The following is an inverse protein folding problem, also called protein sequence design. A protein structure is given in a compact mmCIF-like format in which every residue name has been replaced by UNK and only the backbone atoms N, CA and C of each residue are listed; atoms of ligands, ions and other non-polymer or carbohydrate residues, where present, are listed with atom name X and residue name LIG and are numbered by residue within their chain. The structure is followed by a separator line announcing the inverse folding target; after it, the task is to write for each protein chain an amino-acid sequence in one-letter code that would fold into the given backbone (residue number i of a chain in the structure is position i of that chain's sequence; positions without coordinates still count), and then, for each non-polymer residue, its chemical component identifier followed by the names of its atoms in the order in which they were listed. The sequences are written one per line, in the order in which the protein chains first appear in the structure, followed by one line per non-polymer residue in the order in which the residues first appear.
data_IF_093221097170
#
_entry.id   IF_093221097170
#
_cell.length_a   1.000
_cell.length_b   1.000
_cell.length_c   1.000
_cell.angle_alpha   90.00
_cell.angle_beta   90.00
_cell.angle_gamma   90.00
#
_symmetry.space_group_name_H-M   'P 1'
#
loop_
_entity.id
_entity.type
_entity.pdbx_description
1 polymer ?
#
# COMPACT_ATOMS: atom_id res chain seq x y z
N UNK A 1 -55.77 -35.20 -14.94
CA UNK A 1 -54.84 -35.43 -16.13
C UNK A 1 -53.97 -34.08 -16.26
N UNK A 2 -54.27 -32.77 -16.79
CA UNK A 2 -53.24 -31.94 -16.99
C UNK A 2 -51.87 -31.43 -15.95
N UNK A 3 -52.33 -31.32 -14.32
CA UNK A 3 -51.85 -31.02 -13.15
C UNK A 3 -50.95 -31.92 -13.00
N UNK A 4 -50.76 -33.33 -13.61
CA UNK A 4 -49.69 -34.43 -13.39
C UNK A 4 -49.03 -34.19 -14.36
N UNK A 5 -49.10 -33.51 -15.41
CA UNK A 5 -48.18 -33.24 -16.77
C UNK A 5 -47.75 -31.99 -16.51
N UNK A 6 -48.01 -31.13 -16.06
CA UNK A 6 -47.30 -29.85 -15.40
C UNK A 6 -46.66 -29.61 -13.88
N UNK A 7 -46.89 -30.93 -13.63
CA UNK A 7 -45.74 -31.42 -12.36
C UNK A 7 -44.97 -31.76 -12.87
N UNK A 8 -44.85 -32.88 -14.29
CA UNK A 8 -43.46 -33.01 -14.46
C UNK A 8 -42.96 -32.54 -15.14
N UNK A 9 -43.46 -31.34 -15.97
CA UNK A 9 -42.85 -30.37 -17.10
C UNK A 9 -41.81 -29.71 -16.11
N UNK A 10 -42.40 -29.18 -15.03
CA UNK A 10 -41.96 -28.06 -13.91
C UNK A 10 -40.26 -29.12 -13.51
N UNK A 11 -41.15 -30.53 -12.98
CA UNK A 11 -39.85 -30.87 -12.38
C UNK A 11 -38.29 -31.30 -13.07
N UNK A 12 -38.77 -31.50 -15.09
CA UNK A 12 -38.05 -31.34 -16.50
C UNK A 12 -37.46 -30.12 -16.28
N UNK A 13 -38.29 -28.96 -15.86
CA UNK A 13 -37.98 -27.34 -16.32
C UNK A 13 -36.16 -27.32 -14.93
N UNK A 14 -36.75 -27.72 -13.83
CA UNK A 14 -35.51 -27.37 -12.59
C UNK A 14 -34.80 -28.25 -12.48
N UNK A 15 -34.91 -29.17 -13.23
CA UNK A 15 -33.70 -30.50 -13.44
C UNK A 15 -32.74 -29.91 -14.68
N UNK A 16 -32.79 -29.16 -15.67
CA UNK A 16 -32.18 -28.70 -16.67
C UNK A 16 -31.84 -27.21 -15.99
N UNK A 17 -32.52 -26.83 -15.58
CA UNK A 17 -31.57 -25.47 -14.92
C UNK A 17 -30.67 -25.45 -13.67
N UNK A 18 -30.73 -26.96 -13.11
CA UNK A 18 -29.92 -27.23 -12.37
C UNK A 18 -28.17 -27.97 -13.23
N UNK A 19 -29.04 -28.81 -14.45
CA UNK A 19 -27.60 -28.59 -14.98
C UNK A 19 -26.69 -27.53 -15.81
N UNK A 20 -27.45 -26.96 -16.51
CA UNK A 20 -26.98 -25.83 -16.94
C UNK A 20 -26.53 -24.64 -15.94
N UNK A 21 -26.39 -24.77 -14.49
CA UNK A 21 -25.46 -23.70 -13.27
C UNK A 21 -24.55 -24.94 -13.07
N UNK A 22 -24.47 -26.43 -13.22
CA UNK A 22 -23.81 -26.79 -12.98
C UNK A 22 -22.82 -26.68 -14.11
N UNK A 23 -23.01 -26.62 -15.30
CA UNK A 23 -22.64 -26.61 -16.33
C UNK A 23 -21.15 -25.08 -16.39
N UNK A 24 -22.44 -23.94 -16.02
CA UNK A 24 -21.65 -22.57 -15.70
C UNK A 24 -20.47 -22.81 -14.42
N UNK A 25 -20.99 -23.76 -13.38
CA UNK A 25 -19.77 -23.72 -12.39
C UNK A 25 -19.06 -24.41 -13.03
N UNK A 26 -18.57 -25.25 -13.51
CA UNK A 26 -17.53 -26.21 -14.33
C UNK A 26 -16.63 -25.45 -15.19
N UNK A 27 -17.50 -24.44 -15.88
CA UNK A 27 -16.72 -23.67 -16.86
C UNK A 27 -15.77 -22.53 -16.09
N UNK A 28 -16.83 -21.68 -14.74
CA UNK A 28 -16.18 -21.02 -14.21
C UNK A 28 -14.55 -21.73 -13.87
N UNK A 29 -14.92 -23.04 -13.17
CA UNK A 29 -13.60 -23.80 -12.53
C UNK A 29 -12.62 -23.90 -13.50
N UNK A 30 -13.07 -24.47 -14.78
CA UNK A 30 -11.70 -24.24 -15.63
C UNK A 30 -10.93 -22.82 -15.86
N UNK A 31 -11.96 -22.18 -16.03
CA UNK A 31 -11.34 -20.71 -16.41
C UNK A 31 -10.41 -19.76 -15.25
N UNK A 32 -10.77 -20.55 -14.22
CA UNK A 32 -10.19 -20.31 -12.60
C UNK A 32 -8.62 -21.32 -12.52
N UNK A 33 -8.68 -21.99 -13.48
CA UNK A 33 -7.26 -23.27 -13.36
C UNK A 33 -6.43 -22.72 -14.61
N UNK A 34 -7.35 -22.38 -15.81
CA UNK A 34 -6.27 -21.54 -16.98
C UNK A 34 -5.87 -20.01 -16.23
N UNK A 35 -6.66 -19.20 -15.69
CA UNK A 35 -5.79 -18.46 -14.86
C UNK A 35 -4.79 -18.56 -13.89
N UNK A 36 -4.78 -19.52 -13.38
CA UNK A 36 -3.82 -19.91 -12.33
C UNK A 36 -2.34 -20.60 -13.03
N UNK A 37 -2.69 -21.10 -14.02
CA UNK A 37 -1.37 -21.88 -14.89
C UNK A 37 -0.88 -20.68 -15.44
N UNK A 38 -1.93 -19.76 -16.02
CA UNK A 38 -0.98 -18.39 -16.48
C UNK A 38 -0.16 -17.98 -15.90
N UNK A 39 -0.80 -17.78 -14.56
CA UNK A 39 0.50 -16.61 -13.73
C UNK A 39 1.11 -17.64 -13.13
N UNK A 40 1.46 -19.05 -13.18
CA UNK A 40 2.66 -19.78 -13.08
C UNK A 40 3.53 -19.88 -14.05
N UNK A 41 3.49 -19.43 -15.50
CA UNK A 41 4.10 -19.74 -16.56
C UNK A 41 4.61 -18.07 -16.70
N UNK A 42 3.84 -17.15 -16.31
CA UNK A 42 4.51 -15.79 -16.57
C UNK A 42 5.57 -15.86 -15.13
N UNK A 43 5.79 -16.43 -14.19
CA UNK A 43 6.44 -16.16 -12.96
C UNK A 43 7.73 -17.12 -13.49
N UNK A 44 7.27 -18.29 -14.29
CA UNK A 44 8.78 -18.72 -14.39
C UNK A 44 9.40 -17.89 -15.71
N UNK A 45 8.61 -17.69 -16.62
CA UNK A 45 9.47 -16.79 -17.72
C UNK A 45 10.01 -15.38 -16.84
N UNK A 46 9.73 -15.20 -16.29
CA UNK A 46 10.31 -13.80 -15.14
C UNK A 46 11.40 -14.66 -14.59
N UNK A 47 11.30 -15.44 -13.48
CA UNK A 47 12.74 -16.60 -13.29
C UNK A 47 13.76 -16.32 -13.79
N UNK A 48 13.37 -16.56 -15.64
CA UNK A 48 14.76 -17.54 -16.35
C UNK A 48 15.16 -16.26 -16.89
N UNK A 49 14.47 -15.07 -17.03
CA UNK A 49 14.93 -13.88 -17.71
C UNK A 49 15.54 -13.16 -16.77
N UNK A 50 15.64 -13.30 -15.20
CA UNK A 50 16.20 -13.02 -14.14
C UNK A 50 17.66 -13.75 -14.29
N UNK A 51 17.74 -15.30 -14.33
CA UNK A 51 18.71 -15.80 -14.10
C UNK A 51 19.67 -15.49 -16.01
N UNK A 52 19.23 -15.35 -17.11
CA UNK A 52 19.84 -14.69 -18.45
C UNK A 52 20.29 -13.65 -17.80
N UNK A 53 19.33 -12.28 -17.19
CA UNK A 53 20.14 -11.03 -17.31
C UNK A 53 21.33 -11.07 -15.97
N UNK A 54 21.67 -12.54 -15.27
CA UNK A 54 22.49 -12.68 -14.48
C UNK A 54 23.62 -13.23 -15.26
N UNK A 55 23.70 -14.02 -15.85
CA UNK A 55 24.43 -14.60 -17.17
C UNK A 55 25.04 -13.56 -17.66
N UNK A 56 24.43 -12.70 -18.36
CA UNK A 56 24.79 -11.77 -19.27
C UNK A 56 25.67 -10.92 -18.33
N UNK A 57 25.00 -10.38 -17.46
CA UNK A 57 26.51 -9.68 -16.15
C UNK A 57 27.60 -9.73 -16.25
N UNK A 58 27.97 -11.25 -15.88
CA UNK A 58 29.06 -12.38 -15.94
C UNK A 58 30.05 -12.05 -17.29
N UNK A 59 29.20 -12.11 -18.41
CA UNK A 59 30.25 -11.84 -19.39
C UNK A 59 30.47 -10.41 -19.94
N UNK A 60 29.95 -9.10 -19.50
CA UNK A 60 30.57 -8.13 -19.60
C UNK A 60 31.65 -7.69 -19.11
N UNK A 61 32.42 -9.22 -18.16
CA UNK A 61 33.33 -8.06 -17.54
C UNK A 61 34.48 -9.29 -17.57
N UNK A 62 34.85 -9.70 -18.51
CA UNK A 62 36.02 -10.74 -19.30
C UNK A 62 36.79 -10.09 -20.24
N UNK A 63 36.35 -9.12 -20.54
CA UNK A 63 37.14 -8.39 -22.01
C UNK A 63 38.00 -6.96 -21.30
N UNK A 64 38.13 -7.04 -19.60
CA UNK A 64 39.06 -5.88 -19.40
C UNK A 64 40.03 -6.33 -18.27
N UNK A 65 40.95 -7.20 -18.28
CA UNK A 65 42.15 -7.00 -17.39
C UNK A 65 42.64 -8.63 -17.50
N UNK A 66 43.94 -8.73 -18.48
CA UNK A 66 44.46 -9.85 -18.52
C UNK A 66 45.35 -10.10 -17.11
N UNK A 67 45.45 -10.27 -16.26
CA UNK A 67 46.49 -10.80 -15.17
C UNK A 67 45.99 -12.05 -14.67
N UNK A 68 46.64 -13.24 -14.46
CA UNK A 68 46.42 -14.54 -14.05
C UNK A 68 47.20 -14.34 -12.64
N UNK A 69 45.64 -14.53 -11.75
CA UNK A 69 45.80 -14.75 -10.11
C UNK A 69 44.18 -14.91 -9.90
N UNK A 70 44.77 -17.08 -9.81
CA UNK A 70 43.71 -17.86 -9.01
C UNK A 70 42.84 -17.44 -7.44
N UNK A 71 41.93 -16.39 -7.64
CA UNK A 71 41.05 -16.86 -6.56
C UNK A 71 39.62 -17.16 -7.04
N UNK A 72 39.79 -18.80 -6.34
CA UNK A 72 38.88 -19.07 -5.78
C UNK A 72 38.03 -18.57 -4.34
N UNK A 73 36.71 -18.27 -4.81
CA UNK A 73 35.81 -16.63 -4.29
C UNK A 73 36.33 -17.22 -2.90
N UNK A 74 37.10 -16.41 -1.76
CA UNK A 74 37.06 -16.39 -0.44
C UNK A 74 35.52 -15.29 0.02
N UNK A 75 34.67 -16.41 0.71
CA UNK A 75 33.41 -15.72 1.33
C UNK A 75 34.19 -14.82 2.65
N UNK A 76 33.54 -13.35 2.31
CA UNK A 76 33.77 -12.67 3.58
C UNK A 76 33.38 -13.32 4.68
N UNK A 77 34.70 -12.49 5.82
CA UNK A 77 34.05 -12.86 7.23
C UNK A 77 32.62 -12.79 7.32
N UNK A 78 32.38 -11.58 7.02
CA UNK A 78 30.52 -10.87 7.18
C UNK A 78 30.00 -12.15 6.29
N UNK A 79 29.87 -12.08 5.46
CA UNK A 79 29.19 -13.63 4.71
C UNK A 79 29.33 -15.00 5.47
N UNK A 80 30.31 -15.30 5.87
CA UNK A 80 30.49 -16.60 6.81
C UNK A 80 30.11 -16.44 7.90
N UNK A 81 29.71 -15.21 8.45
CA UNK A 81 29.31 -15.01 10.03
C UNK A 81 27.96 -14.79 10.01
N UNK A 82 27.09 -14.38 8.61
CA UNK A 82 25.79 -14.53 8.47
C UNK A 82 24.96 -16.19 8.20
N UNK A 83 26.25 -16.70 7.44
CA UNK A 83 25.62 -18.51 7.19
C UNK A 83 25.58 -19.04 8.35
N UNK A 84 26.63 -18.87 9.66
CA UNK A 84 26.66 -19.57 10.56
C UNK A 84 25.76 -19.25 11.84
N UNK A 85 25.27 -17.48 11.54
CA UNK A 85 23.84 -16.96 12.46
C UNK A 85 22.63 -17.58 12.03
N UNK A 86 22.13 -17.93 10.15
CA UNK A 86 21.34 -18.63 9.55
C UNK A 86 21.73 -19.92 10.47
N UNK A 87 21.99 -20.90 10.34
CA UNK A 87 22.30 -22.42 10.72
C UNK A 87 22.37 -22.27 12.22
N UNK A 88 22.47 -21.58 13.04
CA UNK A 88 22.31 -22.01 14.24
C UNK A 88 20.96 -21.77 14.74
N UNK A 89 20.34 -20.29 14.46
CA UNK A 89 18.80 -19.83 14.15
C UNK A 89 17.85 -21.08 13.32
N UNK A 90 18.20 -22.04 12.43
CA UNK A 90 17.78 -23.56 12.00
C UNK A 90 17.81 -24.39 13.21
N UNK A 91 19.05 -24.75 13.45
CA UNK A 91 19.30 -25.60 14.34
C UNK A 91 18.20 -24.90 15.75
N UNK A 92 18.32 -23.91 16.43
CA UNK A 92 17.48 -23.59 17.33
C UNK A 92 15.82 -23.85 17.24
N UNK A 93 15.60 -23.61 15.85
CA UNK A 93 13.81 -24.23 15.62
C UNK A 93 13.81 -25.67 15.71
N UNK A 94 14.43 -26.49 14.98
CA UNK A 94 14.87 -27.67 15.33
C UNK A 94 14.98 -28.26 16.66
N UNK A 95 15.73 -28.10 17.19
CA UNK A 95 15.48 -28.12 19.11
C UNK A 95 14.48 -27.62 19.78
N UNK A 96 13.67 -27.05 19.26
CA UNK A 96 12.65 -25.74 20.21
C UNK A 96 11.65 -27.40 19.96
N UNK A 97 11.49 -28.23 19.29
CA UNK A 97 10.61 -29.28 18.58
C UNK A 97 10.73 -30.75 19.39
N UNK A 98 12.15 -30.65 20.36
CA UNK A 98 11.94 -32.30 21.03
C UNK A 98 12.03 -31.58 22.68
N UNK A 99 10.87 -31.17 23.38
CA UNK A 99 11.02 -31.92 24.40
C UNK A 99 9.20 -32.16 24.63
N UNK A 100 9.06 -33.11 23.75
CA UNK A 100 7.72 -34.10 24.43
C UNK A 100 8.59 -35.35 23.96
N UNK A 101 8.51 -36.24 24.76
CA UNK A 101 8.43 -37.00 25.70
C UNK A 101 9.24 -37.66 26.90
N UNK A 102 9.80 -37.17 27.86
CA UNK A 102 10.19 -38.63 28.80
C UNK A 102 9.89 -38.02 30.70
N UNK A 103 9.02 -39.02 30.83
CA UNK A 103 9.45 -39.40 32.58
C UNK A 103 8.00 -40.56 32.78
N UNK A 104 8.85 -41.85 33.40
CA UNK A 104 8.14 -42.74 33.66
C UNK A 104 6.92 -43.30 34.65
N UNK A 105 6.37 -44.15 34.54
CA UNK A 105 5.78 -45.26 35.46
C UNK A 105 5.46 -44.83 37.14
N UNK A 106 3.97 -45.02 37.58
CA UNK A 106 3.49 -45.64 38.56
C UNK A 106 3.83 -44.66 40.16
N UNK A 107 2.50 -44.33 40.44
CA UNK A 107 2.52 -44.64 42.43
C UNK A 107 1.06 -43.88 42.66
N UNK A 108 0.57 -44.89 42.68
CA UNK A 108 -1.05 -45.45 43.44
C UNK A 108 -0.74 -44.42 44.95
N UNK A 109 -2.35 -43.91 45.33
CA UNK A 109 -2.67 -43.16 46.30
C UNK A 109 -1.71 -42.51 47.67
N UNK A 110 -2.48 -41.30 47.47
CA UNK A 110 -2.97 -40.55 48.58
C UNK A 110 -3.49 -39.52 48.88
N UNK A 111 -5.14 -39.17 49.18
CA UNK A 111 -5.83 -38.11 49.59
C UNK A 111 -4.65 -37.18 50.27
N UNK A 112 -3.72 -36.50 49.62
CA UNK A 112 -3.02 -35.51 51.31
C UNK A 112 -3.31 -34.31 51.26
N UNK A 113 -4.28 -34.33 52.66
CA UNK A 113 -5.04 -33.28 53.13
C UNK A 113 -4.47 -32.05 54.09
N UNK A 114 -3.05 -31.48 53.37
CA UNK A 114 -2.46 -30.41 53.26
C UNK A 114 -2.05 -29.68 52.36
N UNK A 115 -3.12 -29.12 51.23
CA UNK A 115 -2.64 -27.79 50.37
C UNK A 115 -3.65 -27.04 50.45
N UNK A 116 -3.21 -25.93 50.71
CA UNK A 116 -3.72 -24.71 51.60
C UNK A 116 -4.64 -23.95 49.96
N UNK A 117 -5.80 -25.12 50.26
CA UNK A 117 -6.83 -25.25 49.23
C UNK A 117 -8.02 -23.73 49.37
N UNK A 118 -7.49 -22.31 49.46
CA UNK A 118 -8.15 -21.15 49.85
C UNK A 118 -8.34 -20.42 48.31
N UNK A 119 -8.15 -20.84 47.42
CA UNK A 119 -7.97 -20.61 46.38
C UNK A 119 -8.54 -20.85 44.71
N UNK A 120 -9.83 -20.73 44.61
CA UNK A 120 -10.32 -21.53 43.65
C UNK A 120 -9.44 -22.22 42.41
N UNK A 121 -10.00 -22.76 41.75
CA UNK A 121 -9.19 -23.18 40.45
C UNK A 121 -8.63 -22.09 39.25
N UNK A 122 -7.05 -22.10 39.22
CA UNK A 122 -6.74 -21.06 38.26
C UNK A 122 -7.33 -20.79 36.99
N UNK A 123 -7.91 -19.69 36.65
CA UNK A 123 -8.52 -19.09 35.25
C UNK A 123 -7.66 -18.89 34.19
N UNK A 124 -7.74 -18.92 33.11
CA UNK A 124 -6.86 -18.70 31.92
C UNK A 124 -7.72 -17.50 31.51
N UNK A 125 -6.79 -16.24 31.23
CA UNK A 125 -7.38 -15.42 30.84
C UNK A 125 -8.09 -15.35 29.06
N UNK A 126 -9.00 -14.85 29.44
CA UNK A 126 -9.93 -15.07 28.04
C UNK A 126 -10.20 -13.71 27.04
N UNK A 127 -9.72 -13.69 25.74
CA UNK A 127 -9.73 -12.84 24.99
C UNK A 127 -11.19 -12.61 24.26
N UNK A 128 -12.16 -11.52 24.35
CA UNK A 128 -13.04 -11.50 22.88
C UNK A 128 -12.80 -11.98 21.42
N UNK A 129 -13.69 -12.62 20.38
CA UNK A 129 -12.85 -11.93 19.29
C UNK A 129 -12.76 -10.78 18.94
N UNK A 130 -12.38 -10.50 17.87
CA UNK A 130 -11.77 -9.17 17.36
C UNK A 130 -13.03 -8.81 16.54
N UNK A 131 -13.95 -7.26 17.06
CA UNK A 131 -14.51 -6.58 16.12
C UNK A 131 -14.23 -6.75 14.74
N UNK A 132 -15.27 -6.32 13.52
CA UNK A 132 -15.19 -5.99 12.61
C UNK A 132 -13.95 -4.88 12.30
N UNK A 133 -13.05 -4.68 11.23
CA UNK A 133 -11.98 -3.49 10.42
C UNK A 133 -12.92 -2.26 10.92
N UNK A 134 -12.83 -1.11 11.59
CA UNK A 134 -13.66 -0.01 11.18
C UNK A 134 -13.22 1.11 9.81
N UNK A 135 -14.07 1.83 9.69
CA UNK A 135 -13.94 2.69 8.14
C UNK A 135 -12.76 2.96 8.18
N UNK A 136 -11.60 3.59 7.36
CA UNK A 136 -10.78 3.96 7.09
C UNK A 136 -10.38 5.78 7.43
N UNK A 137 -9.48 5.93 8.43
CA UNK A 137 -9.54 7.21 9.10
C UNK A 137 -9.52 8.54 8.35
N UNK A 138 -9.13 8.15 6.62
CA UNK A 138 -9.05 9.19 5.79
C UNK A 138 -10.17 8.92 4.34
N UNK A 139 -10.69 10.10 4.08
CA UNK A 139 -11.53 10.05 2.96
C UNK A 139 -10.52 10.29 2.24
N UNK A 140 -9.45 10.06 1.81
CA UNK A 140 -8.92 10.54 0.51
C UNK A 140 -7.22 10.00 1.27
N UNK A 141 -6.20 9.83 0.18
CA UNK A 141 -4.84 9.46 0.70
C UNK A 141 -4.74 8.16 1.03
N UNK A 142 -3.98 8.08 2.20
CA UNK A 142 -3.17 6.84 3.18
C UNK A 142 -4.05 7.09 4.72
N UNK A 143 -4.63 6.10 5.03
CA UNK A 143 -5.19 6.48 6.66
C UNK A 143 -4.82 4.68 7.12
N UNK A 144 -5.36 5.12 8.02
CA UNK A 144 -5.22 3.66 8.92
C UNK A 144 -7.08 2.86 9.46
N UNK A 145 -6.87 2.00 9.12
CA UNK A 145 -8.73 0.89 9.61
C UNK A 145 -7.97 0.03 10.90
N UNK A 146 -8.79 -0.19 12.26
CA UNK A 146 -8.29 -0.51 13.17
C UNK A 146 -9.48 -1.60 13.64
N UNK A 147 -9.05 -2.47 14.14
CA UNK A 147 -9.87 -3.59 14.77
C UNK A 147 -9.47 -3.74 16.36
N UNK A 148 -10.55 -4.47 17.41
CA UNK A 148 -10.71 -4.37 18.58
C UNK A 148 -10.59 -5.68 18.97
N UNK A 149 -10.27 -6.17 20.27
CA UNK A 149 -11.18 -6.66 21.22
C UNK A 149 -10.80 -6.83 22.51
N UNK A 150 -11.48 -7.39 23.79
CA UNK A 150 -11.37 -7.28 24.80
C UNK A 150 -11.65 -8.28 26.10
N UNK A 151 -10.49 -7.96 26.91
CA UNK A 151 -10.35 -8.81 28.44
C UNK A 151 -12.02 -9.72 28.34
N UNK A 152 -12.84 -10.80 28.22
CA UNK A 152 -13.58 -11.29 28.18
C UNK A 152 -13.50 -11.70 29.81
N UNK A 153 -12.72 -12.66 29.95
CA UNK A 153 -12.20 -12.72 31.55
C UNK A 153 -11.31 -12.08 31.86
N UNK A 154 -10.40 -11.53 33.16
CA UNK A 154 -8.87 -11.33 33.53
C UNK A 154 -8.97 -13.16 34.53
N UNK A 155 -7.49 -13.09 34.07
CA UNK A 155 -6.47 -14.12 34.73
C UNK A 155 -7.14 -14.19 36.65
N UNK A 156 -7.47 -15.46 37.08
CA UNK A 156 -7.72 -15.72 38.13
C UNK A 156 -6.96 -16.69 38.72
N UNK A 157 -6.61 -16.60 40.62
CA UNK A 157 -5.77 -17.56 40.77
C UNK A 157 -4.53 -18.20 40.49
N UNK A 158 -3.88 -17.35 39.52
CA UNK A 158 -2.63 -17.72 39.24
C UNK A 158 -2.79 -18.06 37.96
N UNK A 159 -3.99 -18.11 36.99
CA UNK A 159 -3.77 -18.38 35.91
C UNK A 159 -3.44 -17.14 35.17
N UNK A 160 -3.06 -17.87 33.73
CA UNK A 160 -2.02 -17.14 32.32
C UNK A 160 -3.00 -16.08 32.19
N UNK A 161 -2.07 -14.64 31.86
CA UNK A 161 -2.16 -13.46 31.74
C UNK A 161 -2.23 -13.69 29.57
N UNK A 162 -3.65 -12.71 29.63
CA UNK A 162 -3.90 -12.53 27.77
C UNK A 162 -3.18 -12.02 26.83
N UNK A 163 -2.35 -13.22 26.38
CA UNK A 163 -1.30 -12.82 25.35
C UNK A 163 -1.88 -12.11 24.11
N UNK A 164 -0.63 -11.53 23.50
CA UNK A 164 -1.55 -10.22 22.28
C UNK A 164 -1.82 -8.71 22.37
N UNK A 165 -1.91 -8.51 21.30
CA UNK A 165 -2.74 -6.94 21.59
C UNK A 165 -4.27 -7.11 21.52
N UNK A 166 -4.89 -5.71 22.30
CA UNK A 166 -6.23 -5.80 22.30
C UNK A 166 -6.51 -4.62 20.85
N UNK A 167 -5.41 -4.29 20.29
CA UNK A 167 -5.88 -3.49 19.20
C UNK A 167 -5.30 -3.76 17.36
N UNK A 168 -5.26 -4.04 16.80
CA UNK A 168 -4.59 -4.17 15.39
C UNK A 168 -5.05 -2.91 14.76
N UNK A 169 -3.98 -2.46 13.84
CA UNK A 169 -4.17 -1.11 12.99
C UNK A 169 -3.78 -2.15 11.20
N UNK A 170 -4.09 -1.46 10.56
CA UNK A 170 -3.86 -1.67 9.40
C UNK A 170 -3.72 -0.51 8.07
N UNK A 171 -2.90 -0.64 7.09
CA UNK A 171 -3.14 1.11 6.29
C UNK A 171 -3.84 0.82 5.24
N UNK A 172 -4.52 1.46 5.19
CA UNK A 172 -5.74 1.73 3.93
C UNK A 172 -5.71 2.71 3.22
N UNK A 173 -5.56 3.06 1.94
CA UNK A 173 -5.32 3.63 0.44
C UNK A 173 -7.00 3.41 0.18
N UNK A 174 -7.18 5.59 0.17
CA UNK A 174 -8.60 6.11 -0.70
C UNK A 174 -8.24 6.61 -1.50
N UNK A 175 -9.08 7.20 -3.11
CA UNK A 175 -8.53 8.12 -3.63
C UNK A 175 -7.23 9.25 -3.16
N UNK A 176 -6.62 9.80 -4.01
CA UNK A 176 -5.99 10.41 -3.64
C UNK A 176 -6.05 12.12 -3.81
N UNK A 177 -5.64 12.86 -2.26
CA UNK A 177 -6.84 14.37 -1.72
C UNK A 177 -6.27 15.12 -3.34
N UNK A 178 -7.43 15.47 -3.29
CA UNK A 178 -7.31 16.72 -3.87
C UNK A 178 -6.82 17.90 -3.98
N UNK A 179 -5.26 18.64 -4.34
CA UNK A 179 -4.40 19.15 -3.96
C UNK A 179 -4.55 21.24 -4.52
N UNK A 180 -4.81 21.97 -4.36
CA UNK A 180 -5.35 23.06 -5.11
C UNK A 180 -3.80 23.62 -5.50
N UNK A 181 -4.07 24.85 -6.76
CA UNK A 181 -3.36 25.75 -7.33
C UNK A 181 -3.04 26.85 -5.92
N UNK A 182 -1.67 26.02 -5.46
CA UNK A 182 -1.03 27.73 -4.49
C UNK A 182 0.07 28.74 -5.61
N UNK A 183 -0.25 30.40 -5.31
CA UNK A 183 0.37 31.18 -5.94
C UNK A 183 1.15 31.83 -4.82
N UNK A 184 2.14 32.20 -5.59
CA UNK A 184 3.23 33.06 -4.85
C UNK A 184 1.98 34.58 -4.22
N UNK A 185 2.83 35.86 -3.79
CA UNK A 185 2.20 36.69 -3.73
C UNK A 185 2.76 37.40 -4.68
N UNK A 186 1.84 38.68 -4.61
CA UNK A 186 2.12 39.57 -6.40
C UNK A 186 3.57 40.07 -6.27
N UNK A 187 3.91 40.29 -7.48
CA UNK A 187 5.28 41.16 -7.45
C UNK A 187 4.31 42.14 -7.27
N UNK A 188 5.52 43.72 -7.62
CA UNK A 188 5.42 44.55 -7.66
C UNK A 188 4.98 45.16 -8.80
N UNK A 189 3.98 46.16 -8.56
CA UNK A 189 3.81 46.94 -10.09
C UNK A 189 4.48 47.42 -11.34
N UNK A 190 4.55 47.21 -12.36
CA UNK A 190 5.58 47.54 -13.79
C UNK A 190 4.71 49.29 -13.38
N UNK A 191 5.98 49.67 -13.71
CA UNK A 191 6.11 51.64 -13.96
C UNK A 191 4.85 51.66 -14.84
N UNK A 192 4.22 52.37 -15.58
CA UNK A 192 2.93 52.92 -16.41
C UNK A 192 3.84 52.25 -17.97
N UNK A 193 3.07 51.79 -18.69
CA UNK A 193 3.41 51.49 -20.10
C UNK A 193 3.71 52.77 -20.60
N UNK A 194 2.70 53.91 -20.64
CA UNK A 194 3.07 55.20 -21.46
C UNK A 194 3.25 56.46 -20.09
N UNK A 195 4.00 57.36 -20.34
CA UNK A 195 4.03 58.30 -19.87
C UNK A 195 2.66 59.62 -19.47
N UNK A 196 1.85 59.41 -20.80
CA UNK A 196 0.53 60.19 -20.98
C UNK A 196 -0.18 59.70 -22.03
N UNK A 197 -1.26 59.83 -21.67
CA UNK A 197 -2.58 59.62 -22.43
C UNK A 197 -3.42 58.72 -21.50
N UNK A 198 -4.59 58.14 -22.29
CA UNK A 198 -6.15 57.39 -21.41
C UNK A 198 -5.49 56.22 -21.35
N UNK A 199 -4.72 55.37 -22.03
CA UNK A 199 -4.53 54.10 -21.92
C UNK A 199 -3.45 53.36 -21.54
N UNK A 200 -2.53 53.98 -20.34
CA UNK A 200 -1.20 53.83 -19.96
C UNK A 200 -1.56 52.87 -19.11
N UNK A 201 -0.85 51.37 -18.73
CA UNK A 201 -1.27 50.61 -17.78
C UNK A 201 -0.14 50.00 -17.08
N UNK A 202 -0.40 49.70 -15.74
CA UNK A 202 0.31 48.84 -15.25
C UNK A 202 0.01 47.12 -14.69
N UNK A 203 1.16 46.42 -14.67
CA UNK A 203 1.18 45.36 -14.75
C UNK A 203 1.98 44.72 -13.54
N UNK A 204 1.24 44.08 -12.94
CA UNK A 204 1.63 42.66 -11.94
C UNK A 204 1.97 41.79 -11.97
N UNK A 205 2.71 40.56 -11.79
CA UNK A 205 2.47 39.35 -11.97
C UNK A 205 3.40 39.01 -10.59
N UNK A 206 2.67 37.08 -10.80
CA UNK A 206 2.95 36.47 -9.68
C UNK A 206 3.01 35.00 -10.53
N UNK A 207 3.85 34.10 -9.69
CA UNK A 207 4.01 32.83 -10.25
C UNK A 207 3.11 31.62 -9.33
N UNK A 208 3.19 30.28 -9.94
CA UNK A 208 3.02 29.42 -9.63
C UNK A 208 3.73 28.68 -8.28
N UNK A 209 3.39 28.20 -6.76
CA UNK A 209 3.90 27.46 -6.09
C UNK A 209 3.82 26.06 -5.94
N UNK A 210 2.66 26.15 -6.53
CA UNK A 210 1.58 24.79 -6.60
C UNK A 210 1.09 23.98 -7.55
N UNK A 211 0.87 23.53 -8.50
CA UNK A 211 0.10 22.96 -9.84
C UNK A 211 -1.28 22.67 -9.02
N UNK A 212 -2.35 22.70 -9.47
CA UNK A 212 -3.24 21.39 -9.06
C UNK A 212 -3.13 19.79 -9.61
N UNK A 213 -3.70 19.24 -8.50
CA UNK A 213 -3.29 17.90 -8.30
C UNK A 213 -5.18 17.08 -8.00
N UNK A 214 -4.90 16.17 -8.54
CA UNK A 214 -6.59 15.54 -8.17
C UNK A 214 -7.99 15.79 -8.17
N UNK A 215 -8.28 16.73 -8.87
CA UNK A 215 -9.30 17.19 -9.01
C UNK A 215 -9.17 18.24 -7.91
N UNK A 216 -8.07 19.09 -7.41
CA UNK A 216 -8.26 20.54 -6.92
C UNK A 216 -8.21 21.60 -7.76
N UNK A 217 -8.64 22.78 -7.19
CA UNK A 217 -8.98 24.13 -7.95
C UNK A 217 -7.51 25.05 -8.63
N UNK A 218 -8.08 24.60 -9.68
CA UNK A 218 -7.27 25.42 -11.09
C UNK A 218 -7.17 27.16 -10.45
N UNK A 219 -5.73 26.95 -11.01
CA UNK A 219 -4.85 28.46 -10.58
C UNK A 219 -5.51 29.14 -11.55
N UNK A 220 -5.61 30.41 -10.45
CA UNK A 220 -6.14 31.89 -10.80
C UNK A 220 -4.84 32.51 -11.83
N UNK A 221 -5.39 33.42 -12.28
CA UNK A 221 -4.38 34.35 -13.04
C UNK A 221 -3.34 35.03 -12.52
N UNK A 222 -2.08 34.67 -13.78
CA UNK A 222 -0.69 34.79 -13.13
C UNK A 222 -0.45 36.41 -13.32
N UNK A 223 -1.01 37.19 -14.18
CA UNK A 223 -0.79 38.33 -14.48
C UNK A 223 -2.10 39.29 -13.93
N UNK A 224 -2.28 40.65 -13.67
CA UNK A 224 -3.38 41.72 -13.30
C UNK A 224 -2.82 42.69 -13.83
N UNK A 225 -3.83 43.61 -14.67
CA UNK A 225 -3.81 45.05 -15.07
C UNK A 225 -4.35 46.31 -14.53
N UNK A 226 -4.07 46.84 -14.57
CA UNK A 226 -4.69 48.34 -14.18
C UNK A 226 -4.20 49.70 -14.61
N UNK A 227 -5.03 50.40 -14.65
CA UNK A 227 -4.92 51.55 -15.58
C UNK A 227 -4.24 52.72 -14.74
N UNK A 228 -2.95 53.56 -15.49
CA UNK A 228 -2.77 54.52 -14.47
C UNK A 228 -3.43 55.76 -15.01
N UNK A 229 -3.14 57.17 -13.76
CA UNK A 229 -3.62 58.35 -14.32
C UNK A 229 -2.40 59.08 -14.91
N UNK A 230 -2.25 59.37 -15.56
CA UNK A 230 -0.92 60.18 -16.47
C UNK A 230 -1.67 60.86 -17.05
N UNK A 231 -0.87 62.32 -17.14
CA UNK A 231 -1.31 63.14 -18.24
C UNK A 231 -2.05 62.95 -19.41
N UNK A 232 -2.48 63.85 -19.72
CA UNK A 232 -2.90 63.77 -21.96
C UNK A 232 -1.37 64.23 -22.52
N UNK A 233 -1.26 63.34 -23.27
CA UNK A 233 -0.26 63.69 -24.14
C UNK A 233 -0.58 65.15 -24.67
N UNK A 234 0.64 65.87 -24.63
CA UNK A 234 0.44 67.42 -25.54
C UNK A 234 0.79 67.48 -26.84
N UNK A 235 0.19 67.37 -27.94
CA UNK A 235 1.07 67.33 -29.32
C UNK A 235 1.82 67.87 -29.73
N UNK A 236 3.35 67.32 -29.68
CA UNK A 236 4.72 67.99 -29.73
C UNK A 236 5.20 67.03 -30.80
N UNK A 237 4.80 65.87 -31.19
CA UNK A 237 5.57 65.02 -32.31
C UNK A 237 4.36 65.06 -33.48
N UNK A 238 4.21 65.93 -34.22
CA UNK A 238 3.29 65.61 -35.32
C UNK A 238 4.39 66.21 -36.76
N UNK A 239 5.32 64.97 -37.19
CA UNK A 239 6.08 64.88 -38.84
C UNK A 239 6.31 66.41 -39.49
N UNK A 240 7.07 67.41 -39.46
CA UNK A 240 7.59 67.57 -40.36
C UNK A 240 9.23 68.05 -40.55
N UNK A 241 10.45 67.03 -40.39
CA UNK A 241 11.42 67.30 -41.50
C UNK A 241 10.96 66.87 -42.73
N UNK A 242 10.35 67.48 -43.65
CA UNK A 242 10.33 67.69 -44.77
C UNK A 242 10.82 69.49 -45.16
N UNK A 243 11.52 69.39 -46.41
CA UNK A 243 12.40 70.57 -46.81
C UNK A 243 13.93 70.05 -46.46
N UNK A 244 15.06 69.79 -46.91
CA UNK A 244 15.67 70.62 -47.66
C UNK A 244 15.98 70.11 -48.96
N UNK A 245 15.63 70.21 -50.35
CA UNK A 245 16.37 70.98 -51.27
C UNK A 245 17.07 70.08 -52.33
#
# INVERSE_FOLDING_TARGET
MMEKEAMREKDALMEKQGMMEKEEMMAKQRMMERNQKTHRDVDMKNQMSRKQKMQQKEGLDETRTGERVQEKGEMTRKQQAMLTKKQNRKRLREKKVQVEDDYDEDDEDEDNINSPRGWGQAVDCMLTPWSDWSECSVSCGVGVVMKTRMVKIEPQNGGNKCQGKLIKKKKCRQKKCATDCVMTEWGEWSSCSETCGNNAVQIRKRQRLQRPLHGGLACPSKMEKKFCNVPMCTNSNVRKEIFTY
#
